data_IF_697487253477
#
_entry.id   IF_697487253477
#
_cell.length_a   1.000
_cell.length_b   1.000
_cell.length_c   1.000
_cell.angle_alpha   90.00
_cell.angle_beta   90.00
_cell.angle_gamma   90.00
#
_symmetry.space_group_name_H-M   'P 1'
#
loop_
_entity.id
_entity.type
_entity.pdbx_description
1 polymer ?
#
# COMPACT_ATOMS: atom_id res chain seq x y z
N UNK A 1 19.77 9.19 -8.44
CA UNK A 1 20.68 9.80 -7.94
C UNK A 1 20.56 11.46 -7.78
N UNK A 2 20.06 11.76 -8.94
CA UNK A 2 19.79 13.48 -8.98
C UNK A 2 18.42 14.05 -8.22
N UNK A 3 17.26 13.31 -8.78
CA UNK A 3 16.28 13.39 -7.46
C UNK A 3 16.68 13.17 -6.06
N UNK A 4 17.54 12.69 -6.02
CA UNK A 4 17.58 12.81 -4.29
C UNK A 4 18.62 13.63 -3.84
N UNK A 5 19.61 14.51 -4.53
CA UNK A 5 20.24 15.38 -4.61
C UNK A 5 19.44 16.88 -5.15
N UNK A 6 18.34 16.88 -5.42
CA UNK A 6 17.72 18.18 -5.87
C UNK A 6 16.70 18.03 -4.37
N UNK A 7 15.96 16.73 -3.96
CA UNK A 7 15.20 16.79 -2.69
C UNK A 7 15.86 17.29 -1.60
N UNK A 8 17.28 17.31 -1.48
CA UNK A 8 18.11 17.88 -0.24
C UNK A 8 18.49 19.12 -0.45
N UNK A 9 18.77 19.57 -1.93
CA UNK A 9 19.23 21.00 -2.23
C UNK A 9 17.89 22.17 -2.53
N UNK A 10 17.05 21.73 -3.03
CA UNK A 10 15.96 22.24 -3.46
C UNK A 10 14.78 21.67 -3.53
N UNK A 11 13.74 21.49 -2.54
CA UNK A 11 12.63 20.47 -2.77
C UNK A 11 11.52 21.24 -2.88
N UNK A 12 10.38 20.94 -4.22
CA UNK A 12 8.84 21.84 -4.08
C UNK A 12 8.30 22.11 -2.98
N UNK A 13 7.52 23.16 -3.14
CA UNK A 13 6.80 23.79 -1.81
C UNK A 13 6.10 22.20 -1.41
N UNK A 14 5.54 21.37 -2.26
CA UNK A 14 4.67 20.14 -1.82
C UNK A 14 5.58 19.22 -1.08
N UNK A 15 7.01 19.07 -1.82
CA UNK A 15 7.61 18.28 -1.15
C UNK A 15 8.02 18.66 0.24
N UNK A 16 8.40 20.05 0.38
CA UNK A 16 8.74 20.50 1.62
C UNK A 16 8.10 20.42 2.60
N UNK A 17 6.21 20.70 1.90
CA UNK A 17 5.33 20.15 3.38
C UNK A 17 5.42 19.03 3.82
N UNK A 18 5.73 17.85 2.71
CA UNK A 18 5.70 16.15 3.19
C UNK A 18 6.46 16.03 4.16
N UNK A 19 8.14 16.52 3.68
CA UNK A 19 9.31 16.08 4.84
C UNK A 19 9.07 16.81 5.85
N UNK A 20 8.37 18.12 6.07
CA UNK A 20 7.86 18.66 7.67
C UNK A 20 7.04 17.91 8.56
N UNK A 21 6.12 17.10 8.09
CA UNK A 21 5.14 16.04 8.38
C UNK A 21 5.58 14.89 8.65
N UNK A 22 6.48 14.42 7.59
CA UNK A 22 7.85 13.02 8.22
C UNK A 22 8.82 13.81 9.27
N UNK A 23 8.80 14.93 9.72
CA UNK A 23 9.64 15.10 11.07
C UNK A 23 10.94 14.99 10.04
N UNK A 24 10.93 15.47 9.00
CA UNK A 24 12.72 14.99 8.42
C UNK A 24 13.61 16.61 8.41
N UNK A 25 13.32 17.34 8.99
CA UNK A 25 13.92 19.11 8.47
C UNK A 25 14.95 18.60 9.17
N UNK A 26 15.83 19.34 8.38
CA UNK A 26 17.06 20.07 9.11
C UNK A 26 17.92 18.46 9.25
N UNK A 27 18.10 17.42 8.86
CA UNK A 27 18.87 16.97 8.09
C UNK A 27 18.75 16.53 6.77
N UNK A 28 19.55 15.90 6.66
CA UNK A 28 20.06 15.04 4.64
C UNK A 28 18.92 13.97 4.92
N UNK A 29 18.18 14.22 3.63
CA UNK A 29 17.25 12.76 3.67
C UNK A 29 18.12 11.60 2.27
N UNK A 30 17.65 10.63 2.83
CA UNK A 30 18.04 9.51 2.71
C UNK A 30 17.07 8.58 1.91
N UNK A 31 17.25 7.44 0.61
CA UNK A 31 16.76 6.37 -0.21
C UNK A 31 15.73 6.28 0.73
N UNK A 32 15.96 5.64 2.02
CA UNK A 32 15.38 4.83 3.02
C UNK A 32 14.40 5.50 3.67
N UNK A 33 14.44 6.65 3.74
CA UNK A 33 13.17 8.09 4.35
C UNK A 33 12.27 8.15 2.91
N UNK A 34 12.58 8.19 1.81
CA UNK A 34 11.65 8.17 0.55
C UNK A 34 10.87 7.30 0.69
N UNK A 35 11.42 5.90 0.49
CA UNK A 35 10.66 4.49 0.37
C UNK A 35 9.90 4.05 1.67
N UNK A 36 10.14 4.86 3.20
CA UNK A 36 9.57 4.41 3.80
C UNK A 36 8.83 5.31 5.13
N UNK A 37 9.12 6.40 4.36
CA UNK A 37 8.30 7.58 5.55
C UNK A 37 7.69 8.90 4.01
N UNK A 38 8.10 9.08 2.98
CA UNK A 38 7.16 10.39 2.22
C UNK A 38 6.82 9.35 1.52
N UNK A 39 6.88 8.35 0.81
CA UNK A 39 6.55 7.57 -0.54
C UNK A 39 5.13 6.62 0.06
N UNK A 40 5.15 6.58 1.07
CA UNK A 40 3.64 5.65 1.84
C UNK A 40 2.50 6.22 1.91
N UNK A 41 2.88 8.34 2.15
CA UNK A 41 2.01 8.82 2.36
C UNK A 41 1.46 9.65 1.29
N UNK A 42 2.68 9.68 0.40
CA UNK A 42 1.98 9.98 -1.31
C UNK A 42 0.80 9.28 -1.31
N UNK A 43 1.03 7.75 -1.75
CA UNK A 43 0.57 6.67 -2.00
C UNK A 43 -0.40 6.16 -1.14
N UNK A 44 -1.07 7.19 0.26
CA UNK A 44 -2.04 6.40 0.74
C UNK A 44 -3.39 7.37 0.61
N UNK A 45 -3.23 8.88 0.15
CA UNK A 45 -4.52 9.45 -1.05
C UNK A 45 -5.44 7.97 -1.97
N UNK A 46 -4.17 7.97 -2.87
CA UNK A 46 -4.80 6.61 -3.95
C UNK A 46 -5.01 5.84 -3.35
N UNK A 47 -4.89 5.13 -1.93
CA UNK A 47 -5.24 3.90 -1.70
C UNK A 47 -6.37 3.89 -0.60
N UNK A 48 -6.99 5.12 0.20
CA UNK A 48 -8.05 5.43 0.94
C UNK A 48 -9.11 5.97 0.44
N UNK A 49 -8.93 7.40 -0.89
CA UNK A 49 -9.49 7.46 -1.47
C UNK A 49 -8.86 8.01 -3.14
N UNK A 50 -8.76 9.31 -2.93
CA UNK A 50 -8.34 8.88 -4.28
C UNK A 50 -7.23 10.08 -4.75
N UNK A 51 -6.44 9.17 -5.48
CA UNK A 51 -4.63 9.73 -6.01
C UNK A 51 -4.82 11.00 -6.19
N UNK A 52 -5.78 11.91 -6.42
CA UNK A 52 -5.72 13.52 -7.15
C UNK A 52 -4.89 14.71 -5.95
N UNK A 53 -5.58 14.25 -4.99
CA UNK A 53 -5.21 15.28 -3.18
C UNK A 53 -3.49 14.94 -3.65
N UNK A 54 -2.93 14.06 -3.33
CA UNK A 54 -1.22 13.45 -3.85
C UNK A 54 -0.95 14.47 -4.92
N UNK A 55 -1.22 14.53 -5.90
CA UNK A 55 -0.75 15.68 -6.83
C UNK A 55 -1.43 16.59 -6.78
N UNK A 56 -2.41 17.07 -6.13
CA UNK A 56 -2.90 18.83 -5.96
C UNK A 56 -1.22 19.14 -4.94
N UNK A 57 -1.09 18.17 -4.08
CA UNK A 57 0.22 18.52 -3.07
C UNK A 57 1.12 18.67 -3.82
N UNK A 58 1.95 18.16 -4.75
CA UNK A 58 3.01 17.90 -5.42
C UNK A 58 3.37 18.89 -6.21
N UNK A 59 2.04 19.73 -6.65
CA UNK A 59 1.77 20.56 -7.68
C UNK A 59 1.85 22.34 -7.10
N UNK A 60 1.33 22.17 -5.38
CA UNK A 60 0.67 23.00 -4.58
C UNK A 60 2.14 24.46 -4.74
N UNK A 61 1.77 25.59 -5.21
CA UNK A 61 3.02 26.54 -4.90
C UNK A 61 2.67 27.40 -3.06
N UNK A 62 1.70 27.65 -2.79
CA UNK A 62 1.72 27.98 -1.33
C UNK A 62 1.80 26.84 -0.26
N UNK A 63 3.06 27.42 0.38
CA UNK A 63 3.17 26.92 1.77
C UNK A 63 2.30 26.16 3.10
N UNK A 64 1.00 27.62 2.94
CA UNK A 64 0.24 26.99 3.46
C UNK A 64 -0.91 25.92 3.32
N UNK A 65 -1.08 25.77 1.73
CA UNK A 65 -1.75 25.01 1.67
C UNK A 65 -1.18 23.94 1.03
N UNK A 66 -0.08 23.75 0.87
CA UNK A 66 0.43 22.37 0.84
C UNK A 66 0.62 21.78 2.09
N UNK A 67 1.02 22.27 3.22
CA UNK A 67 1.06 21.70 4.62
C UNK A 67 -0.33 21.15 5.09
N UNK A 68 -0.97 22.06 4.92
CA UNK A 68 -3.09 21.19 5.00
C UNK A 68 -2.92 20.13 3.94
N UNK A 69 -2.95 20.21 2.98
CA UNK A 69 -2.50 18.86 2.51
C UNK A 69 -2.02 17.54 2.98
N UNK A 70 -0.60 18.19 3.04
CA UNK A 70 0.22 17.17 3.48
C UNK A 70 -0.04 16.26 4.91
N UNK A 71 -0.69 17.19 5.69
CA UNK A 71 -1.69 16.74 7.25
C UNK A 71 -2.62 15.76 6.61
N UNK A 72 -3.66 15.92 5.84
CA UNK A 72 -4.84 15.28 5.62
C UNK A 72 -4.18 13.51 4.82
N UNK A 73 -3.25 13.84 3.91
CA UNK A 73 -2.75 12.87 3.51
C UNK A 73 -1.76 12.01 4.29
N UNK A 74 -1.29 12.48 5.45
CA UNK A 74 -0.84 11.71 7.06
C UNK A 74 -1.61 10.80 7.49
N UNK A 75 -3.01 11.19 7.81
CA UNK A 75 -4.11 11.50 8.30
C UNK A 75 -4.44 10.02 7.66
N UNK A 76 -4.89 10.01 6.24
CA UNK A 76 -4.61 9.01 5.29
C UNK A 76 -3.86 7.28 5.75
N UNK A 77 -2.65 8.16 5.37
CA UNK A 77 -1.69 7.26 6.31
C UNK A 77 -1.46 6.37 7.45
N UNK A 78 -1.83 7.41 8.49
CA UNK A 78 -2.14 6.28 9.64
C UNK A 78 -3.78 5.59 9.90
N UNK A 79 -4.84 5.89 9.04
CA UNK A 79 -5.91 5.00 8.94
C UNK A 79 -5.45 3.91 7.86
N UNK A 80 -4.64 3.72 6.87
CA UNK A 80 -4.22 2.95 6.25
C UNK A 80 -3.76 2.02 6.60
N UNK A 81 -2.24 2.14 7.52
CA UNK A 81 -1.70 1.16 8.75
C UNK A 81 -2.72 0.89 9.42
N UNK A 82 -3.94 1.27 10.10
CA UNK A 82 -4.51 0.23 11.36
C UNK A 82 -5.30 -0.13 10.09
N UNK A 83 -6.18 -0.30 9.24
CA UNK A 83 -6.71 -0.93 8.47
C UNK A 83 -6.11 -2.03 7.87
N UNK A 84 -5.05 -2.33 7.55
CA UNK A 84 -3.53 -2.95 6.79
C UNK A 84 -2.98 -4.05 8.16
N UNK A 85 -3.18 -3.38 9.36
CA UNK A 85 -2.93 -4.50 10.47
C UNK A 85 -4.35 -5.07 10.67
N UNK A 86 -5.20 -4.56 10.80
CA UNK A 86 -6.56 -5.16 11.44
C UNK A 86 -6.72 -6.31 10.04
N UNK A 87 -6.43 -5.98 8.97
CA UNK A 87 -6.85 -7.16 7.82
C UNK A 87 -6.42 -8.04 8.09
N UNK A 88 -4.35 -7.89 7.93
CA UNK A 88 -3.73 -8.53 8.23
C UNK A 88 -3.69 -9.73 8.90
N UNK A 89 -4.57 -9.58 10.49
CA UNK A 89 -4.55 -10.52 11.24
C UNK A 89 -5.48 -10.65 11.29
N UNK A 90 -7.06 -10.47 10.40
CA UNK A 90 -8.32 -11.47 10.67
C UNK A 90 -7.93 -12.33 9.07
N UNK A 91 -6.71 -11.77 8.42
CA UNK A 91 -6.67 -12.77 7.31
C UNK A 91 -5.50 -13.84 7.96
N UNK A 92 -4.71 -13.55 8.80
CA UNK A 92 -3.94 -14.71 9.65
C UNK A 92 -4.73 -15.76 10.50
N UNK A 93 -5.57 -15.29 11.08
CA UNK A 93 -6.91 -16.17 11.66
C UNK A 93 -7.66 -16.94 10.69
N UNK A 94 -7.78 -16.48 9.75
CA UNK A 94 -8.69 -17.33 8.76
C UNK A 94 -7.41 -18.30 7.77
N UNK A 95 -6.08 -18.13 7.69
CA UNK A 95 -4.78 -19.22 7.59
C UNK A 95 -4.92 -20.15 8.15
N UNK A 96 -5.02 -19.80 9.25
CA UNK A 96 -4.41 -20.73 10.44
C UNK A 96 -5.50 -21.65 10.39
N UNK A 97 -6.69 -21.57 10.13
CA UNK A 97 -7.70 -22.30 10.32
C UNK A 97 -7.99 -23.08 9.21
N UNK A 98 -7.62 -22.64 8.25
CA UNK A 98 -7.05 -23.35 6.80
C UNK A 98 -6.05 -24.58 7.20
N UNK A 99 -4.86 -23.77 7.19
CA UNK A 99 -4.04 -24.57 7.56
C UNK A 99 -4.37 -26.13 8.53
N UNK A 100 -4.88 -26.07 9.10
CA UNK A 100 -5.46 -26.92 10.31
C UNK A 100 -6.55 -28.31 9.40
N UNK A 101 -6.95 -27.81 8.34
CA UNK A 101 -7.55 -28.85 7.70
C UNK A 101 -7.09 -29.34 6.31
N UNK A 102 -6.25 -29.06 5.51
CA UNK A 102 -5.05 -29.45 4.49
C UNK A 102 -3.84 -28.48 4.25
N UNK A 103 -3.18 -29.17 3.78
CA UNK A 103 -1.83 -28.51 3.25
C UNK A 103 -2.14 -28.27 2.06
N UNK A 104 -1.92 -26.40 1.80
CA UNK A 104 -2.65 -25.88 0.70
C UNK A 104 -1.49 -25.52 -0.08
N UNK A 105 -0.80 -25.62 -1.34
CA UNK A 105 -0.19 -24.78 -1.98
C UNK A 105 -0.07 -23.37 -2.22
N UNK A 106 -1.29 -22.88 -1.57
CA UNK A 106 -1.47 -21.16 -2.46
C UNK A 106 -2.39 -20.95 -1.43
N UNK A 107 -2.98 -19.77 -0.87
CA UNK A 107 -3.58 -18.89 -0.24
C UNK A 107 -4.65 -18.23 -1.08
N UNK A 108 -6.00 -18.69 -0.97
CA UNK A 108 -6.49 -17.62 -1.74
C UNK A 108 -7.86 -16.82 -0.32
N UNK A 109 -8.05 -15.73 -0.27
CA UNK A 109 -9.03 -15.14 0.30
C UNK A 109 -10.03 -14.33 0.04
N UNK A 110 -11.08 -14.54 0.62
CA UNK A 110 -11.89 -13.26 0.23
C UNK A 110 -12.20 -12.48 1.69
N UNK A 111 -12.89 -11.36 1.48
CA UNK A 111 -14.22 -11.14 2.71
C UNK A 111 -14.81 -9.42 1.91
N UNK A 112 -15.88 -9.57 1.92
CA UNK A 112 -16.66 -8.45 1.30
C UNK A 112 -16.09 -7.49 1.77
N UNK A 113 -15.97 -6.96 3.19
CA UNK A 113 -15.71 -5.75 3.90
C UNK A 113 -14.06 -5.72 3.79
N UNK A 114 -13.04 -5.98 3.45
CA UNK A 114 -11.59 -5.56 3.20
C UNK A 114 -11.28 -4.20 2.04
N UNK A 115 -10.93 -3.32 2.64
CA UNK A 115 -10.42 -2.32 1.90
C UNK A 115 -9.85 -2.64 0.59
N UNK A 116 -10.29 -2.17 -0.69
CA UNK A 116 -9.56 -2.37 -2.00
C UNK A 116 -8.56 -2.24 -2.12
N UNK A 117 -8.20 -0.67 -1.49
CA UNK A 117 -6.68 -0.11 -1.67
C UNK A 117 -5.83 -0.77 -1.13
N UNK A 118 -6.39 -1.67 -0.19
CA UNK A 118 -5.23 -2.35 1.00
C UNK A 118 -5.03 -4.13 0.79
N UNK A 119 -5.72 -4.58 0.06
CA UNK A 119 -5.59 -5.92 -0.27
C UNK A 119 -4.33 -6.01 -0.60
N UNK A 120 -3.58 -5.30 -1.98
CA UNK A 120 -2.46 -5.79 -2.10
C UNK A 120 -1.29 -5.84 -1.25
N UNK A 121 -1.71 -4.63 -0.08
CA UNK A 121 -0.57 -4.94 1.12
C UNK A 121 -0.65 -6.06 2.15
N UNK A 122 -1.53 -6.68 2.23
CA UNK A 122 -1.96 -7.65 2.70
C UNK A 122 -1.61 -8.98 2.35
N UNK A 123 -1.99 -9.42 0.72
CA UNK A 123 -1.26 -10.52 -0.30
C UNK A 123 -0.13 -10.10 -0.19
N UNK A 124 0.99 -9.30 0.06
CA UNK A 124 2.56 -9.03 -0.13
C UNK A 124 2.84 -9.77 1.17
N UNK A 125 2.04 -9.25 2.28
CA UNK A 125 2.78 -9.88 3.53
C UNK A 125 2.51 -10.95 4.12
N UNK A 126 1.40 -11.69 3.22
CA UNK A 126 0.61 -13.05 3.51
C UNK A 126 2.11 -14.30 2.84
N UNK A 127 2.22 -13.86 1.48
CA UNK A 127 3.47 -14.55 0.83
C UNK A 127 4.56 -14.38 1.49
N UNK A 128 4.85 -13.15 2.10
CA UNK A 128 6.47 -13.03 2.70
C UNK A 128 6.18 -14.08 4.27
N UNK A 129 5.00 -13.92 4.50
CA UNK A 129 4.84 -14.98 5.81
C UNK A 129 4.90 -16.77 5.43
N UNK A 130 3.60 -16.65 4.63
CA UNK A 130 3.77 -18.56 4.09
C UNK A 130 4.91 -18.73 3.22
N UNK A 131 5.25 -17.92 2.58
CA UNK A 131 6.42 -18.49 1.60
C UNK A 131 5.29 -19.09 0.25
N UNK A 132 3.90 -18.72 -0.29
CA UNK A 132 3.25 -19.16 -0.95
C UNK A 132 2.12 -18.12 -2.03
N UNK A 133 2.10 -18.14 -3.19
CA UNK A 133 1.24 -17.89 -3.85
C UNK A 133 0.31 -17.77 -3.19
N UNK A 134 0.03 -16.44 -3.24
CA UNK A 134 -1.46 -15.49 -2.34
C UNK A 134 -2.23 -15.14 -3.04
N UNK A 135 -3.68 -14.94 -3.66
CA UNK A 135 -4.82 -14.15 -3.94
C UNK A 135 -5.44 -13.28 -2.75
N UNK A 136 -5.63 -12.09 -2.61
CA UNK A 136 -6.74 -11.36 -1.54
C UNK A 136 -7.74 -10.53 -2.34
N UNK A 137 -9.07 -10.86 -2.18
CA UNK A 137 -10.07 -11.06 -3.16
C UNK A 137 -11.11 -9.76 -1.87
N UNK A 138 -11.81 -9.02 -2.75
CA UNK A 138 -12.95 -8.18 -1.79
C UNK A 138 -13.80 -7.89 -2.61
N UNK A 139 -14.67 -7.25 -2.67
CA UNK A 139 -16.09 -7.05 -3.00
C UNK A 139 -15.84 -5.65 -3.73
N UNK A 140 -16.37 -5.90 -4.56
CA UNK A 140 -16.34 -4.43 -5.54
C UNK A 140 -17.63 -4.13 -6.81
N UNK A 141 -18.53 -3.45 -5.66
CA UNK A 141 -19.95 -3.49 -6.52
C UNK A 141 -20.07 -4.80 -6.74
N UNK A 142 -20.87 -5.62 -8.14
CA UNK A 142 -21.32 -7.07 -7.92
C UNK A 142 -20.27 -7.66 -8.32
N UNK A 143 -18.93 -7.39 -8.37
CA UNK A 143 -17.66 -8.32 -8.34
C UNK A 143 -16.89 -8.36 -7.32
N UNK A 144 -16.02 -9.63 -7.38
CA UNK A 144 -14.98 -9.45 -6.67
C UNK A 144 -13.69 -9.22 -7.48
N UNK A 145 -12.84 -8.04 -6.72
CA UNK A 145 -11.38 -7.75 -7.05
C UNK A 145 -10.42 -8.31 -6.32
N UNK A 146 -8.99 -8.30 -6.70
CA UNK A 146 -8.34 -8.95 -6.08
C UNK A 146 -7.06 -8.16 -6.09
N UNK A 147 -5.97 -8.93 -5.71
CA UNK A 147 -4.23 -8.50 -5.91
C UNK A 147 -3.97 -9.85 -5.09
N UNK A 148 -3.47 -10.56 -6.24
CA UNK A 148 -2.39 -11.18 -6.40
C UNK A 148 -0.83 -10.86 -5.92
N UNK A 149 -0.06 -12.15 -5.15
CA UNK A 149 1.53 -12.16 -5.50
C UNK A 149 1.78 -13.44 -5.66
N UNK A 150 2.89 -13.72 -6.12
CA UNK A 150 3.88 -15.05 -6.28
C UNK A 150 5.17 -14.80 -5.67
N UNK A 151 6.08 -16.50 -5.50
CA UNK A 151 6.61 -16.48 -4.65
C UNK A 151 7.75 -16.76 -6.07
N UNK A 152 9.24 -16.83 -5.86
CA UNK A 152 9.75 -17.14 -6.46
C UNK A 152 10.07 -18.30 -7.65
N UNK A 153 10.13 -18.68 -8.80
CA UNK A 153 9.75 -20.06 -9.41
C UNK A 153 8.22 -20.39 -10.04
N UNK A 154 7.04 -19.60 -9.52
CA UNK A 154 5.69 -19.62 -10.03
C UNK A 154 5.17 -18.44 -10.47
N UNK A 155 4.95 -18.61 -11.63
CA UNK A 155 3.44 -17.70 -12.38
C UNK A 155 2.67 -17.58 -12.26
N UNK A 156 2.11 -17.11 -11.14
CA UNK A 156 0.51 -16.88 -10.96
C UNK A 156 -0.57 -15.82 -11.46
N UNK A 157 0.37 -15.13 -12.54
CA UNK A 157 -0.46 -14.54 -13.55
C UNK A 157 -0.62 -16.10 -14.92
N UNK A 158 -0.21 -16.43 -15.09
CA UNK A 158 -0.53 -17.83 -15.95
C UNK A 158 -1.46 -18.69 -15.43
N UNK A 159 -0.95 -18.95 -14.17
CA UNK A 159 -1.78 -19.86 -13.10
C UNK A 159 -3.29 -18.99 -13.02
N UNK A 160 -3.50 -17.89 -12.81
CA UNK A 160 -4.84 -17.14 -13.26
C UNK A 160 -5.49 -17.37 -14.48
N UNK A 161 -5.10 -17.23 -15.07
CA UNK A 161 -5.23 -17.11 -16.68
C UNK A 161 -5.87 -18.37 -17.09
N UNK A 162 -4.95 -19.62 -16.51
CA UNK A 162 -5.38 -20.52 -17.01
C UNK A 162 -7.35 -21.13 -15.93
N UNK A 163 -7.34 -20.51 -15.34
CA UNK A 163 -8.80 -20.78 -14.30
C UNK A 163 -9.68 -19.92 -15.28
N UNK A 164 -9.35 -19.20 -16.49
CA UNK A 164 -10.19 -18.33 -17.20
C UNK A 164 -11.72 -18.64 -17.36
N UNK A 165 -11.48 -20.14 -17.74
CA UNK A 165 -12.56 -20.82 -18.51
C UNK A 165 -13.39 -21.56 -17.28
N UNK A 166 -13.14 -21.20 -15.79
CA UNK A 166 -13.69 -22.14 -15.05
C UNK A 166 -14.94 -21.21 -14.18
#
# INVERSE_FOLDING_TARGET
FHGLKQLNQNPSVGLKAIIDICGLNGREISMSDIIFKIGPRINASGRMENGKESVDLLVEKDFSLALKAARHINEYNEQRKDIDKQMTEEANLIVSKLENQKHQSSIVLYDENWKKGVIGIVASRLTEIYFRPTVVLTRDGDLATGSARSVMGFDVYAAIKNCRDL
#
